data_IF_275836120609
#
_entry.id   IF_275836120609
#
_cell.length_a   1.000
_cell.length_b   1.000
_cell.length_c   1.000
_cell.angle_alpha   90.00
_cell.angle_beta   90.00
_cell.angle_gamma   90.00
#
_symmetry.space_group_name_H-M   'P 1'
#
loop_
_entity.id
_entity.type
_entity.pdbx_description
1 polymer ?
#
# COMPACT_ATOMS: atom_id res chain seq x y z
N UNK A 1 -40.74 -36.64 -48.79
CA UNK A 1 -42.04 -35.70 -49.45
C UNK A 1 -41.77 -34.15 -47.99
N UNK A 2 -41.99 -33.37 -48.68
CA UNK A 2 -42.71 -32.14 -48.74
C UNK A 2 -42.06 -31.10 -47.31
N UNK A 3 -41.58 -30.32 -47.82
CA UNK A 3 -41.57 -28.62 -48.47
C UNK A 3 -42.68 -27.71 -47.13
N UNK A 4 -41.61 -26.59 -47.69
CA UNK A 4 -42.15 -25.47 -47.37
C UNK A 4 -42.57 -25.09 -45.79
N UNK A 5 -42.42 -23.88 -45.50
CA UNK A 5 -42.18 -22.49 -46.13
C UNK A 5 -41.34 -21.39 -45.43
N UNK A 6 -40.31 -21.02 -46.33
CA UNK A 6 -40.00 -19.06 -45.84
C UNK A 6 -41.47 -17.91 -45.25
N UNK A 7 -40.98 -17.55 -44.80
CA UNK A 7 -41.52 -16.30 -44.07
C UNK A 7 -40.22 -15.33 -43.97
N UNK A 8 -40.05 -14.62 -44.79
CA UNK A 8 -39.02 -12.77 -44.46
C UNK A 8 -39.61 -12.53 -43.54
N UNK A 9 -39.61 -11.88 -42.82
CA UNK A 9 -40.22 -11.10 -41.62
C UNK A 9 -39.31 -9.68 -41.66
N UNK A 10 -39.19 -8.66 -42.70
CA UNK A 10 -38.34 -7.16 -42.39
C UNK A 10 -39.09 -6.55 -41.24
N UNK A 11 -38.27 -6.31 -40.70
CA UNK A 11 -38.85 -5.83 -39.08
C UNK A 11 -37.73 -4.41 -38.93
N UNK A 12 -37.79 -3.74 -39.64
CA UNK A 12 -37.51 -2.11 -38.87
C UNK A 12 -36.04 -1.83 -38.14
N UNK A 13 -35.39 -1.70 -38.96
CA UNK A 13 -33.90 -0.48 -38.58
C UNK A 13 -34.47 0.28 -37.55
N UNK A 14 -34.73 0.07 -36.13
CA UNK A 14 -34.54 1.12 -35.33
C UNK A 14 -33.37 1.43 -35.22
N UNK A 15 -33.32 2.96 -35.91
CA UNK A 15 -32.28 3.63 -35.23
C UNK A 15 -31.94 4.34 -33.67
N UNK A 16 -31.34 2.97 -32.83
CA UNK A 16 -30.63 3.27 -31.65
C UNK A 16 -29.86 4.83 -31.69
N UNK A 17 -30.76 6.10 -31.65
CA UNK A 17 -29.85 7.07 -31.75
C UNK A 17 -28.90 7.20 -30.27
N UNK A 18 -27.63 6.44 -30.05
CA UNK A 18 -26.98 6.69 -29.06
C UNK A 18 -26.40 8.51 -28.96
N UNK A 19 -26.93 8.62 -27.81
CA UNK A 19 -26.87 9.90 -26.85
C UNK A 19 -25.43 9.72 -26.84
N UNK A 20 -24.00 9.89 -27.34
CA UNK A 20 -23.11 10.23 -26.91
C UNK A 20 -22.93 11.07 -25.72
N UNK A 21 -23.13 10.12 -24.85
CA UNK A 21 -22.61 10.55 -23.43
C UNK A 21 -20.94 11.12 -23.39
N UNK A 22 -20.45 12.13 -23.63
CA UNK A 22 -19.57 12.65 -23.80
C UNK A 22 -18.86 12.72 -22.58
N UNK A 23 -18.31 11.13 -22.10
CA UNK A 23 -17.64 11.22 -20.88
C UNK A 23 -16.30 13.09 -21.19
N UNK A 24 -16.59 13.72 -20.77
CA UNK A 24 -15.74 14.85 -20.30
C UNK A 24 -14.19 14.85 -20.37
N UNK A 25 -14.09 14.42 -21.38
CA UNK A 25 -12.43 14.04 -21.69
C UNK A 25 -11.30 14.86 -20.27
N UNK A 26 -11.30 14.00 -19.54
CA UNK A 26 -10.45 14.75 -18.20
C UNK A 26 -9.06 14.66 -18.50
N UNK A 27 -8.50 14.30 -19.72
CA UNK A 27 -6.97 14.47 -19.76
C UNK A 27 -6.62 15.32 -20.82
N UNK A 28 -6.21 16.35 -20.87
CA UNK A 28 -5.56 16.82 -21.80
C UNK A 28 -3.97 16.79 -21.66
N UNK A 29 -3.51 15.59 -19.94
CA UNK A 29 -2.43 15.06 -19.67
C UNK A 29 -2.21 14.21 -21.30
N UNK A 30 -0.94 14.25 -21.50
CA UNK A 30 -0.45 13.48 -23.06
C UNK A 30 1.17 12.95 -22.34
N UNK A 31 0.92 11.68 -22.68
CA UNK A 31 1.92 10.50 -22.47
C UNK A 31 2.54 10.37 -23.58
N UNK A 32 3.57 10.23 -23.39
CA UNK A 32 5.00 10.07 -24.21
C UNK A 32 6.30 8.92 -24.04
N UNK A 33 5.81 7.83 -24.12
CA UNK A 33 7.12 6.69 -24.13
C UNK A 33 8.22 6.74 -24.74
N UNK A 34 9.14 7.14 -24.88
CA UNK A 34 10.65 7.58 -25.10
C UNK A 34 11.71 6.09 -24.77
N UNK A 35 11.16 5.66 -24.18
CA UNK A 35 12.46 4.43 -24.19
C UNK A 35 10.91 3.39 -23.27
N UNK A 36 11.05 2.29 -23.52
CA UNK A 36 10.29 1.19 -23.00
C UNK A 36 10.56 0.38 -21.70
N UNK A 37 10.50 0.18 -20.91
CA UNK A 37 10.93 -0.61 -19.39
C UNK A 37 10.56 -2.44 -20.14
N UNK A 38 11.09 -3.19 -19.06
CA UNK A 38 10.55 -4.28 -18.76
C UNK A 38 10.54 -5.07 -17.42
N UNK A 39 10.92 -4.26 -16.03
CA UNK A 39 10.91 -4.79 -14.94
C UNK A 39 8.94 -4.68 -14.44
N UNK A 40 9.16 -4.39 -13.28
CA UNK A 40 8.03 -4.39 -12.37
C UNK A 40 6.93 -3.20 -13.22
N UNK A 41 5.37 -3.39 -12.99
CA UNK A 41 4.77 -2.66 -13.42
C UNK A 41 4.21 -1.58 -12.47
N UNK A 42 4.41 -0.16 -12.29
CA UNK A 42 4.10 0.80 -11.16
C UNK A 42 2.17 0.57 -10.68
N UNK A 43 1.68 0.43 -10.16
CA UNK A 43 0.21 0.35 -9.99
C UNK A 43 0.18 1.48 -8.59
N UNK A 44 -0.58 1.54 -8.01
CA UNK A 44 -2.02 2.16 -7.04
C UNK A 44 -1.18 1.79 -5.90
N UNK A 45 -0.96 2.44 -5.06
CA UNK A 45 -0.24 1.83 -3.67
C UNK A 45 0.90 1.70 -3.33
N UNK A 46 1.92 1.38 -4.80
CA UNK A 46 3.20 0.66 -4.70
C UNK A 46 4.28 2.15 -4.40
N UNK A 47 5.19 1.60 -3.57
CA UNK A 47 6.06 3.12 -3.73
C UNK A 47 7.13 2.89 -4.89
N UNK A 48 7.03 3.93 -5.48
CA UNK A 48 8.00 4.03 -7.25
C UNK A 48 9.08 5.15 -6.83
N UNK A 49 10.11 4.95 -7.24
CA UNK A 49 11.48 5.16 -7.53
C UNK A 49 12.09 6.37 -8.65
N UNK A 50 11.62 7.67 -8.66
CA UNK A 50 12.02 7.93 -10.05
C UNK A 50 13.36 8.89 -10.20
N UNK A 51 13.46 9.13 -11.23
CA UNK A 51 14.61 10.37 -11.82
C UNK A 51 13.44 10.82 -13.07
N UNK A 52 13.68 12.23 -12.80
CA UNK A 52 12.67 13.37 -13.38
C UNK A 52 13.51 14.58 -13.49
N UNK A 53 13.46 15.13 -14.76
CA UNK A 53 13.99 16.97 -14.87
C UNK A 53 12.31 17.36 -15.24
N UNK A 54 11.73 18.37 -14.78
CA UNK A 54 10.82 19.28 -14.74
C UNK A 54 10.85 21.02 -15.32
N UNK A 55 10.37 21.15 -16.28
CA UNK A 55 10.63 22.09 -17.05
C UNK A 55 9.63 22.86 -17.41
N UNK A 56 9.14 24.13 -17.60
CA UNK A 56 8.19 24.98 -18.73
C UNK A 56 8.04 24.51 -20.00
N UNK A 57 7.33 25.50 -20.61
CA UNK A 57 6.96 25.10 -22.41
C UNK A 57 7.94 25.84 -22.66
N UNK A 58 8.67 27.05 -22.19
CA UNK A 58 9.69 27.31 -23.02
C UNK A 58 11.23 27.03 -22.82
N UNK A 59 11.32 25.92 -22.07
CA UNK A 59 12.22 25.25 -22.23
C UNK A 59 12.97 25.16 -20.62
N UNK A 60 12.31 26.61 -19.96
CA UNK A 60 13.02 26.42 -18.42
C UNK A 60 12.84 24.99 -17.62
N UNK A 61 14.52 25.06 -17.07
CA UNK A 61 14.04 24.31 -15.46
C UNK A 61 13.67 24.52 -14.50
N UNK A 62 12.74 23.59 -13.96
CA UNK A 62 12.13 24.69 -12.46
C UNK A 62 13.23 23.54 -11.43
N UNK A 63 12.98 22.23 -12.01
CA UNK A 63 13.53 21.33 -11.00
C UNK A 63 13.67 19.59 -11.35
N UNK A 64 14.63 19.05 -10.76
CA UNK A 64 15.84 17.46 -11.48
C UNK A 64 16.39 17.06 -9.85
N UNK A 65 15.27 15.95 -9.70
CA UNK A 65 16.31 14.54 -9.43
C UNK A 65 17.53 14.88 -9.62
N UNK A 66 18.46 14.70 -10.56
CA UNK A 66 18.95 14.25 -11.56
C UNK A 66 20.01 15.09 -10.57
N UNK A 67 19.78 16.87 -10.78
CA UNK A 67 20.59 18.15 -9.87
C UNK A 67 20.87 17.71 -8.59
N UNK A 68 20.10 16.86 -8.20
CA UNK A 68 20.50 16.14 -6.71
C UNK A 68 20.99 15.40 -6.42
N UNK A 69 21.62 14.18 -7.48
CA UNK A 69 21.45 13.05 -7.69
C UNK A 69 21.17 12.05 -6.23
N UNK A 70 20.27 12.38 -6.57
CA UNK A 70 19.49 11.35 -5.47
C UNK A 70 17.76 11.17 -6.10
N UNK A 71 17.28 9.95 -6.33
CA UNK A 71 15.63 9.68 -6.83
C UNK A 71 14.93 10.33 -5.86
N UNK A 72 13.47 10.37 -6.17
CA UNK A 72 12.86 10.95 -5.91
C UNK A 72 11.65 9.55 -5.76
N UNK A 73 11.03 9.21 -4.97
CA UNK A 73 10.38 8.39 -4.16
C UNK A 73 8.95 8.73 -3.79
N UNK A 74 8.28 8.01 -4.10
CA UNK A 74 6.87 8.48 -3.73
C UNK A 74 5.44 7.01 -3.29
N UNK A 75 4.51 7.47 -3.15
CA UNK A 75 3.63 6.16 -3.27
C UNK A 75 2.53 6.62 -4.36
N UNK A 76 2.74 6.23 -5.56
CA UNK A 76 1.45 6.41 -6.15
C UNK A 76 -0.06 5.88 -6.01
N UNK A 77 -0.54 6.97 -6.65
CA UNK A 77 -2.04 7.31 -6.17
C UNK A 77 -2.59 7.40 -5.06
N UNK A 78 -2.05 8.17 -3.92
CA UNK A 78 -2.02 8.72 -3.19
C UNK A 78 -1.84 10.10 -2.65
N UNK A 79 -2.01 10.89 -4.02
CA UNK A 79 -2.21 11.87 -3.66
C UNK A 79 -1.27 12.86 -3.25
N UNK A 80 -0.04 12.23 -2.95
CA UNK A 80 1.53 13.22 -2.53
C UNK A 80 2.08 13.44 -3.41
N UNK A 81 1.86 13.45 -4.90
CA UNK A 81 2.21 14.53 -6.28
C UNK A 81 0.72 14.83 -6.69
N UNK A 82 1.43 15.84 -7.36
CA UNK A 82 0.50 16.51 -8.70
C UNK A 82 -0.52 15.49 -9.44
N UNK A 83 -1.36 15.75 -9.42
CA UNK A 83 -2.43 14.76 -10.12
C UNK A 83 -1.84 14.04 -11.83
N UNK A 84 -0.89 14.79 -12.59
CA UNK A 84 -0.50 14.34 -13.89
C UNK A 84 0.56 13.30 -13.77
N UNK A 85 1.31 13.54 -12.41
CA UNK A 85 2.41 12.25 -11.54
C UNK A 85 1.43 11.09 -11.51
N UNK A 86 0.45 11.06 -10.51
CA UNK A 86 -0.59 9.75 -10.32
C UNK A 86 -0.67 9.32 -11.13
N UNK A 87 -1.59 9.77 -12.48
CA UNK A 87 -1.88 8.86 -13.61
C UNK A 87 -0.72 9.23 -14.13
N UNK A 88 0.10 9.80 -14.77
CA UNK A 88 1.06 9.61 -15.91
C UNK A 88 2.15 8.42 -15.53
N UNK A 89 2.69 8.26 -14.31
CA UNK A 89 3.49 6.92 -13.73
C UNK A 89 2.72 6.21 -13.54
N UNK A 90 1.32 5.90 -13.52
CA UNK A 90 0.80 4.45 -13.69
C UNK A 90 0.86 3.82 -14.69
N UNK A 91 1.38 2.42 -14.72
CA UNK A 91 1.48 1.67 -15.85
C UNK A 91 2.34 1.72 -16.29
N UNK A 92 3.42 2.53 -15.78
CA UNK A 92 4.63 2.52 -16.40
C UNK A 92 5.93 1.27 -16.02
N UNK A 93 6.43 0.71 -16.71
CA UNK A 93 7.44 -0.08 -16.21
C UNK A 93 9.19 0.05 -15.86
N UNK A 94 9.44 -0.50 -15.09
CA UNK A 94 11.31 -0.41 -14.22
C UNK A 94 11.87 -0.31 -15.73
N UNK A 95 12.50 0.64 -15.83
CA UNK A 95 13.72 0.77 -17.00
C UNK A 95 12.96 1.76 -17.86
N UNK A 96 11.41 2.28 -17.76
CA UNK A 96 10.43 2.78 -18.69
C UNK A 96 10.76 4.07 -18.73
N UNK A 97 11.01 5.19 -19.87
CA UNK A 97 10.88 7.00 -19.85
C UNK A 97 9.90 7.27 -20.50
N UNK A 98 9.07 8.15 -20.11
CA UNK A 98 7.68 8.77 -20.43
C UNK A 98 8.25 10.46 -20.29
N UNK A 99 7.78 11.12 -21.75
CA UNK A 99 7.66 12.70 -21.17
C UNK A 99 6.05 12.82 -20.90
N UNK A 100 5.77 13.16 -19.82
CA UNK A 100 4.44 14.28 -19.63
C UNK A 100 4.08 15.41 -19.87
N UNK A 101 3.25 15.72 -20.49
CA UNK A 101 3.24 17.44 -20.77
C UNK A 101 1.62 17.52 -19.56
N UNK A 102 1.60 18.17 -18.59
CA UNK A 102 0.63 18.06 -17.83
C UNK A 102 -0.07 19.34 -17.62
N UNK A 103 -0.98 19.58 -18.33
CA UNK A 103 -1.94 21.26 -18.72
C UNK A 103 -2.20 21.58 -16.45
N UNK A 104 -2.46 22.88 -16.36
CA UNK A 104 -2.12 23.47 -14.88
C UNK A 104 -3.29 23.10 -13.92
N UNK A 105 -4.41 22.33 -14.61
CA UNK A 105 -5.41 21.99 -13.80
C UNK A 105 -5.07 20.35 -13.12
N UNK A 106 -4.63 19.63 -13.77
CA UNK A 106 -3.33 18.39 -13.28
C UNK A 106 -2.57 18.65 -12.81
N UNK A 107 -1.89 20.16 -12.60
CA UNK A 107 -0.46 20.43 -11.96
C UNK A 107 -0.65 21.56 -10.52
N UNK A 108 -0.23 22.65 -10.92
CA UNK A 108 -0.50 23.64 -9.74
C UNK A 108 -1.50 24.52 -9.88
N UNK A 109 -2.34 24.60 -11.22
CA UNK A 109 -3.58 25.32 -11.39
C UNK A 109 -3.06 26.46 -11.35
N UNK A 110 -4.48 27.81 -10.88
CA UNK A 110 -3.89 28.95 -10.98
C UNK A 110 -3.38 29.24 -9.80
N UNK A 111 -2.81 28.87 -8.77
CA UNK A 111 -1.69 29.65 -7.98
C UNK A 111 -0.33 29.26 -8.19
N UNK A 112 0.28 28.49 -9.11
CA UNK A 112 1.53 28.41 -9.64
C UNK A 112 1.69 27.43 -8.08
N UNK A 113 3.31 27.49 -8.56
CA UNK A 113 4.24 26.88 -7.01
C UNK A 113 5.56 27.80 -7.14
N UNK A 114 5.51 28.43 -5.89
CA UNK A 114 6.74 29.20 -5.73
C UNK A 114 7.15 30.39 -7.04
N UNK A 115 8.44 30.49 -6.94
CA UNK A 115 8.81 32.17 -8.04
C UNK A 115 9.23 30.96 -9.48
N UNK A 116 9.06 29.30 -9.13
CA UNK A 116 9.44 29.15 -10.65
C UNK A 116 8.50 28.63 -11.59
N UNK A 117 6.80 28.57 -11.04
CA UNK A 117 6.09 27.91 -11.80
C UNK A 117 4.93 28.92 -11.61
N UNK A 118 4.87 29.74 -13.01
CA UNK A 118 3.84 30.45 -12.84
C UNK A 118 2.23 30.28 -12.88
N UNK A 119 1.32 30.98 -12.59
CA UNK A 119 -0.26 30.39 -12.48
C UNK A 119 -0.62 29.95 -13.60
N UNK A 120 -1.00 28.97 -14.30
CA UNK A 120 -1.81 28.19 -14.89
C UNK A 120 -0.79 27.82 -16.03
N UNK A 121 0.25 27.45 -15.57
CA UNK A 121 1.73 26.75 -16.38
C UNK A 121 1.63 25.28 -16.08
N UNK A 122 1.57 24.92 -18.35
CA UNK A 122 1.38 23.70 -18.62
C UNK A 122 2.96 23.09 -18.01
N UNK A 123 3.01 21.94 -17.50
CA UNK A 123 4.28 21.49 -17.24
C UNK A 123 4.94 19.94 -18.12
N UNK A 124 5.97 20.64 -18.16
CA UNK A 124 6.97 18.74 -18.86
C UNK A 124 7.73 18.23 -18.13
N UNK A 125 7.64 17.34 -18.32
CA UNK A 125 8.33 16.02 -16.92
C UNK A 125 9.15 14.78 -17.77
N UNK A 126 10.36 14.88 -17.77
CA UNK A 126 10.89 14.15 -18.28
C UNK A 126 11.20 13.06 -17.13
N UNK A 127 10.40 11.92 -16.99
CA UNK A 127 10.53 10.52 -16.03
C UNK A 127 10.90 9.55 -16.01
N UNK A 128 12.09 9.02 -15.33
CA UNK A 128 12.73 7.57 -15.50
C UNK A 128 12.20 6.79 -14.43
N UNK A 129 11.29 6.19 -14.08
CA UNK A 129 11.24 4.94 -13.51
C UNK A 129 12.39 3.90 -13.20
N UNK A 130 12.94 3.64 -11.91
CA UNK A 130 13.74 3.20 -11.81
C UNK A 130 13.85 2.23 -10.83
N UNK A 131 12.63 1.82 -9.58
CA UNK A 131 12.14 0.86 -8.96
C UNK A 131 10.69 1.04 -8.81
N UNK A 132 9.91 0.30 -8.49
CA UNK A 132 8.78 -0.19 -7.67
C UNK A 132 8.44 -1.66 -6.59
N UNK A 133 8.45 -0.95 -5.07
CA UNK A 133 8.27 -1.78 -4.41
C UNK A 133 6.86 -1.56 -3.81
N UNK A 134 5.84 -3.07 -3.57
CA UNK A 134 5.06 -3.48 -2.69
C UNK A 134 5.09 -2.84 -1.62
N UNK A 135 3.61 -1.95 -1.26
CA UNK A 135 3.72 -1.61 0.04
C UNK A 135 4.12 -2.63 1.15
N UNK A 136 4.84 -2.55 1.90
CA UNK A 136 4.38 -3.28 3.03
C UNK A 136 3.26 -3.35 4.04
N UNK A 137 2.51 -3.88 3.96
CA UNK A 137 1.36 -4.25 4.81
C UNK A 137 1.00 -5.28 6.47
N UNK A 138 0.50 -5.07 7.35
CA UNK A 138 0.13 -5.51 8.17
C UNK A 138 -0.67 -7.37 7.26
N UNK A 139 0.04 -8.42 7.66
CA UNK A 139 -0.45 -9.46 7.03
C UNK A 139 -1.67 -10.23 8.31
N UNK A 140 -2.29 -10.50 7.78
CA UNK A 140 -3.38 -11.29 8.27
C UNK A 140 -3.25 -12.77 8.86
N UNK A 141 -3.44 -12.96 9.75
CA UNK A 141 -3.84 -14.82 9.55
C UNK A 141 -4.81 -15.52 10.08
N UNK A 142 -5.03 -16.84 9.88
CA UNK A 142 -6.23 -17.79 10.59
C UNK A 142 -4.99 -18.31 11.50
N UNK A 143 -5.79 -19.44 12.57
CA UNK A 143 -5.72 -19.68 13.30
C UNK A 143 -5.03 -21.36 12.33
N UNK A 144 -4.82 -21.78 11.46
CA UNK A 144 -4.11 -22.74 10.63
C UNK A 144 -2.68 -21.82 9.97
N UNK A 145 -3.23 -20.92 9.15
CA UNK A 145 -1.97 -19.99 8.65
C UNK A 145 -0.52 -19.66 9.85
N UNK A 146 -1.33 -18.99 11.17
CA UNK A 146 -0.61 -18.56 12.18
C UNK A 146 0.21 -19.68 12.84
N UNK A 147 -0.13 -21.24 12.57
CA UNK A 147 0.69 -22.19 13.21
C UNK A 147 1.35 -22.45 11.90
N UNK A 148 1.79 -22.40 11.14
CA UNK A 148 2.64 -22.57 9.87
C UNK A 148 3.53 -20.98 10.04
N UNK A 149 3.23 -20.29 10.08
CA UNK A 149 4.17 -19.08 10.00
C UNK A 149 5.08 -19.06 11.81
N UNK A 150 4.49 -19.81 13.04
CA UNK A 150 5.24 -20.09 13.63
C UNK A 150 6.46 -21.29 13.72
N UNK A 151 5.95 -22.24 12.87
CA UNK A 151 6.87 -22.55 12.11
C UNK A 151 8.09 -22.55 11.35
N UNK A 152 7.57 -21.37 10.68
CA UNK A 152 8.59 -20.68 9.90
C UNK A 152 9.30 -19.94 10.32
N UNK A 153 9.63 -19.60 11.64
CA UNK A 153 10.48 -19.11 12.68
C UNK A 153 10.07 -17.68 12.90
N UNK A 154 8.53 -17.73 13.14
CA UNK A 154 7.94 -16.10 13.21
C UNK A 154 8.16 -16.28 15.24
N UNK A 155 8.55 -14.95 15.69
CA UNK A 155 8.80 -14.78 17.33
C UNK A 155 6.99 -14.32 16.85
N UNK A 156 6.30 -14.95 18.22
CA UNK A 156 5.31 -15.21 18.22
C UNK A 156 4.67 -14.02 19.76
N UNK A 157 3.89 -13.09 19.56
CA UNK A 157 4.24 -12.68 20.64
C UNK A 157 2.77 -11.96 21.41
N UNK A 158 2.33 -12.70 22.78
CA UNK A 158 1.21 -12.08 23.26
C UNK A 158 1.30 -10.74 23.70
N UNK A 159 0.48 -9.62 23.49
CA UNK A 159 0.56 -8.33 23.62
C UNK A 159 -0.37 -8.10 24.35
N UNK A 160 -0.99 -9.50 25.04
CA UNK A 160 -2.53 -8.98 26.48
C UNK A 160 -1.78 -8.52 27.64
N UNK A 161 -2.62 -7.72 28.66
CA UNK A 161 -2.07 -8.00 30.10
C UNK A 161 -1.82 -9.28 30.78
N UNK A 162 -0.82 -9.55 31.60
CA UNK A 162 -0.88 -10.28 32.53
C UNK A 162 -2.17 -11.25 32.90
N UNK A 163 -3.43 -10.40 33.72
CA UNK A 163 -4.47 -11.07 33.80
C UNK A 163 -5.27 -11.64 32.63
N UNK A 164 -4.93 -11.52 31.46
CA UNK A 164 -5.88 -12.12 29.97
C UNK A 164 -4.83 -13.54 30.25
N UNK A 165 -3.39 -13.81 30.52
CA UNK A 165 -2.96 -14.63 29.88
C UNK A 165 -3.38 -15.76 31.25
N UNK A 166 -2.86 -14.77 32.38
CA UNK A 166 -3.79 -16.35 33.83
C UNK A 166 -4.78 -16.83 33.68
N UNK A 167 -6.22 -15.71 32.78
CA UNK A 167 -7.57 -15.96 32.81
C UNK A 167 -7.78 -17.34 31.53
N UNK A 168 -7.12 -16.85 30.24
CA UNK A 168 -7.22 -17.64 29.10
C UNK A 168 -5.77 -18.61 29.40
N UNK A 169 -4.85 -19.14 29.34
CA UNK A 169 -3.65 -19.07 28.77
C UNK A 169 -3.17 -18.22 27.86
N UNK A 170 -1.74 -18.58 27.08
CA UNK A 170 -0.87 -18.91 26.12
C UNK A 170 -0.93 -19.45 24.69
N UNK A 171 -0.75 -18.86 23.37
CA UNK A 171 -0.40 -20.12 22.66
C UNK A 171 0.85 -20.23 22.91
N UNK A 172 0.90 -21.54 22.59
CA UNK A 172 2.67 -22.30 23.41
C UNK A 172 3.70 -21.84 22.42
N UNK A 173 4.73 -21.49 23.06
CA UNK A 173 6.26 -20.64 22.43
C UNK A 173 5.76 -19.03 22.34
N UNK A 174 4.61 -18.80 22.98
CA UNK A 174 4.92 -16.98 22.62
C UNK A 174 5.44 -16.71 23.76
N UNK A 175 6.49 -15.36 23.24
CA UNK A 175 6.59 -14.20 24.12
C UNK A 175 5.51 -13.52 24.72
N UNK A 176 5.88 -13.33 25.77
CA UNK A 176 4.61 -12.44 26.77
C UNK A 176 5.20 -11.00 26.86
N UNK A 177 4.35 -9.79 26.25
CA UNK A 177 4.64 -8.76 26.47
C UNK A 177 3.16 -7.79 26.50
N UNK A 178 3.39 -7.23 27.38
CA UNK A 178 1.75 -6.30 27.65
C UNK A 178 2.35 -4.77 26.94
N UNK A 179 1.57 -4.70 25.44
CA UNK A 179 1.85 -3.37 25.10
C UNK A 179 0.67 -2.72 25.38
N UNK A 180 -0.64 -2.35 25.87
CA UNK A 180 -1.56 -1.60 26.32
C UNK A 180 -1.74 -1.39 27.83
N UNK A 181 -2.00 -1.05 28.55
CA UNK A 181 -2.31 -0.61 29.83
C UNK A 181 -3.52 -0.55 29.87
N UNK A 182 -4.88 -0.72 30.88
CA UNK A 182 -5.79 -0.47 30.85
C UNK A 182 -6.81 0.47 30.17
N UNK A 183 -5.74 1.80 30.24
CA UNK A 183 -6.58 3.09 30.19
C UNK A 183 -5.67 2.68 28.70
N UNK A 184 -5.11 2.25 27.74
CA UNK A 184 -5.05 1.62 26.32
C UNK A 184 -3.93 3.23 25.97
N UNK A 185 -2.57 3.22 26.94
CA UNK A 185 -1.54 3.93 26.67
C UNK A 185 -0.47 2.93 26.55
N UNK A 186 0.60 3.38 25.95
CA UNK A 186 1.64 2.07 25.56
C UNK A 186 2.13 2.14 26.37
N UNK A 187 2.17 0.39 27.28
CA UNK A 187 3.00 0.14 28.19
C UNK A 187 4.34 0.82 28.29
N UNK A 188 4.90 1.20 29.77
CA UNK A 188 6.49 2.15 29.85
C UNK A 188 7.48 0.79 29.62
N UNK A 189 6.85 -0.28 29.84
CA UNK A 189 8.07 -1.28 29.67
C UNK A 189 7.92 -2.25 27.94
N UNK A 190 7.57 -2.19 27.32
CA UNK A 190 7.02 -2.90 26.07
C UNK A 190 8.13 -2.43 25.16
N UNK A 191 8.58 -1.35 24.82
CA UNK A 191 9.59 -0.65 23.81
C UNK A 191 10.92 -1.43 23.90
N UNK A 192 11.13 -1.46 25.52
CA UNK A 192 12.47 -2.35 25.29
C UNK A 192 12.21 -3.79 25.47
N UNK A 193 11.34 -4.22 26.01
CA UNK A 193 11.35 -5.91 26.03
C UNK A 193 10.66 -6.40 24.14
N UNK A 194 9.75 -5.32 23.30
CA UNK A 194 9.91 -5.81 21.59
C UNK A 194 11.11 -5.67 21.13
N UNK A 195 12.07 -4.51 21.33
CA UNK A 195 13.19 -4.24 20.69
C UNK A 195 13.80 -5.20 21.13
N UNK A 196 14.00 -5.98 22.12
CA UNK A 196 15.00 -6.87 22.90
C UNK A 196 14.93 -8.30 21.63
N UNK A 197 13.42 -8.22 21.49
CA UNK A 197 13.00 -9.59 20.46
C UNK A 197 13.63 -9.16 18.53
N UNK A 198 13.12 -7.55 18.44
CA UNK A 198 12.41 -7.48 17.14
C UNK A 198 14.20 -6.71 16.66
N UNK A 199 15.26 -7.86 16.20
CA UNK A 199 16.31 -6.85 16.23
C UNK A 199 17.01 -6.09 14.87
N UNK A 200 16.08 -6.12 14.12
CA UNK A 200 16.12 -5.19 12.31
C UNK A 200 14.75 -5.08 11.81
N UNK A 201 14.35 -4.36 10.72
CA UNK A 201 13.33 -4.34 9.72
C UNK A 201 12.74 -5.40 9.33
N UNK A 202 13.45 -7.00 9.14
CA UNK A 202 13.62 -8.15 8.45
C UNK A 202 13.12 -8.93 9.14
N UNK A 203 12.64 -8.33 11.03
CA UNK A 203 12.56 -9.58 12.10
C UNK A 203 11.15 -10.14 12.02
N UNK A 204 11.05 -11.24 11.29
CA UNK A 204 9.67 -11.90 11.14
C UNK A 204 8.52 -11.87 12.82
N UNK A 205 7.93 -11.18 12.65
CA UNK A 205 6.99 -10.79 13.92
C UNK A 205 5.37 -11.54 13.88
N UNK A 206 4.76 -12.13 14.57
CA UNK A 206 3.29 -12.90 14.22
C UNK A 206 2.78 -12.25 15.91
N UNK A 207 2.10 -10.98 15.82
CA UNK A 207 1.20 -10.62 16.88
C UNK A 207 -0.18 -11.44 17.40
N UNK A 208 -0.88 -11.57 18.55
CA UNK A 208 -1.90 -12.05 18.98
C UNK A 208 -2.44 -11.18 20.10
N UNK A 209 -3.82 -10.71 20.21
CA UNK A 209 -4.29 -10.22 21.21
C UNK A 209 -5.76 -11.40 21.75
N UNK A 210 -6.60 -10.54 22.15
CA UNK A 210 -7.70 -11.03 22.55
C UNK A 210 -8.60 -11.58 21.45
N UNK A 211 -9.05 -10.12 20.80
CA UNK A 211 -9.78 -9.75 19.27
C UNK A 211 -9.58 -9.54 17.75
N UNK A 212 -7.77 -9.58 17.95
CA UNK A 212 -7.45 -9.02 16.45
C UNK A 212 -6.83 -7.37 16.86
N UNK A 213 -8.21 -6.30 17.47
CA UNK A 213 -7.93 -5.18 17.03
C UNK A 213 -6.61 -4.46 17.68
N UNK A 214 -6.25 -4.75 19.13
CA UNK A 214 -4.97 -3.86 19.55
C UNK A 214 -3.62 -4.69 18.90
N UNK A 215 -4.19 -6.03 18.03
CA UNK A 215 -2.51 -6.41 17.10
C UNK A 215 -2.50 -5.69 15.97
N UNK A 216 -3.62 -5.49 15.43
CA UNK A 216 -4.16 -4.70 14.17
C UNK A 216 -2.98 -3.43 14.07
N UNK A 217 -3.75 -2.39 15.41
CA UNK A 217 -3.46 -0.96 15.39
C UNK A 217 -1.96 -1.01 15.70
N UNK A 218 -1.73 -2.28 16.47
CA UNK A 218 -0.13 -2.01 16.75
C UNK A 218 0.73 -2.37 15.64
N UNK A 219 0.43 -3.33 14.86
CA UNK A 219 0.81 -3.88 13.69
C UNK A 219 1.29 -2.69 12.61
N UNK A 220 0.12 -2.50 12.52
CA UNK A 220 0.52 -0.96 11.77
C UNK A 220 1.53 0.26 12.12
N UNK A 221 1.31 0.72 13.53
CA UNK A 221 2.71 1.09 14.17
C UNK A 221 3.60 0.93 13.48
N UNK A 222 3.99 -0.77 13.87
CA UNK A 222 5.41 -1.06 13.70
C UNK A 222 5.96 -0.94 12.48
N UNK A 223 5.21 -1.04 11.05
CA UNK A 223 5.16 -1.02 10.03
C UNK A 223 5.05 0.59 9.70
N UNK A 224 4.46 1.65 10.19
CA UNK A 224 4.75 2.54 9.67
C UNK A 224 5.71 3.38 10.26
N UNK A 225 5.65 3.57 11.35
CA UNK A 225 6.79 4.18 12.10
C UNK A 225 8.25 3.86 13.18
N UNK A 226 7.92 2.33 12.68
CA UNK A 226 9.27 1.62 13.53
C UNK A 226 9.91 0.90 11.70
N UNK A 227 9.44 0.47 10.76
CA UNK A 227 9.62 -0.09 9.61
C UNK A 227 10.06 -1.38 9.40
N UNK A 228 9.25 -1.83 10.12
CA UNK A 228 9.25 -3.42 10.43
C UNK A 228 8.32 -3.75 9.06
N UNK A 229 9.33 -5.30 8.24
CA UNK A 229 8.83 -5.60 7.14
C UNK A 229 7.93 -6.80 6.94
N UNK A 230 8.08 -7.79 8.05
CA UNK A 230 7.45 -8.98 7.83
C UNK A 230 6.52 -9.00 9.98
N UNK A 231 5.30 -8.25 9.79
CA UNK A 231 4.27 -8.43 10.62
C UNK A 231 3.54 -8.84 10.07
N UNK A 232 2.84 -9.78 11.12
CA UNK A 232 1.35 -10.55 10.96
C UNK A 232 1.02 -10.79 12.00
N UNK A 233 -0.54 -10.46 11.97
CA UNK A 233 -1.37 -10.68 13.33
C UNK A 233 -2.55 -11.87 13.00
N UNK A 234 -2.84 -12.51 14.38
CA UNK A 234 -3.99 -13.08 14.74
C UNK A 234 -5.21 -12.24 14.50
N UNK A 235 -6.13 -12.33 13.08
CA UNK A 235 -7.43 -11.61 12.86
C UNK A 235 -7.87 -11.61 14.17
N UNK A 236 -8.69 -12.44 14.45
CA UNK A 236 -9.41 -12.70 15.46
C UNK A 236 -9.22 -13.03 16.92
N UNK A 237 -7.85 -12.90 16.71
CA UNK A 237 -7.13 -13.04 18.05
C UNK A 237 -6.96 -14.63 18.78
N UNK A 238 -6.82 -14.62 20.26
CA UNK A 238 -6.95 -15.75 20.88
C UNK A 238 -8.40 -16.59 21.03
N UNK A 239 -9.50 -15.69 20.91
CA UNK A 239 -10.98 -15.92 20.63
C UNK A 239 -11.35 -16.92 19.40
N UNK A 240 -10.61 -16.58 18.34
CA UNK A 240 -10.74 -17.46 17.65
C UNK A 240 -9.65 -18.82 17.71
N UNK A 241 -8.60 -18.33 17.96
CA UNK A 241 -7.80 -19.59 18.34
C UNK A 241 -8.61 -20.58 19.30
N UNK A 242 -9.08 -20.19 20.17
CA UNK A 242 -9.48 -21.54 21.17
C UNK A 242 -11.19 -21.64 20.26
N UNK A 243 -11.89 -20.87 19.76
CA UNK A 243 -12.66 -21.78 18.86
C UNK A 243 -12.84 -22.45 17.82
N UNK A 244 -11.66 -22.49 17.52
CA UNK A 244 -11.15 -23.46 16.18
C UNK A 244 -10.63 -24.61 16.73
N UNK A 245 -10.88 -24.76 18.18
CA UNK A 245 -10.25 -25.79 18.91
C UNK A 245 -8.84 -26.00 19.28
N UNK A 246 -8.09 -25.28 18.90
CA UNK A 246 -6.87 -25.07 19.16
C UNK A 246 -6.46 -25.30 21.03
N UNK A 247 -5.52 -25.12 21.09
CA UNK A 247 -4.90 -25.30 22.78
C UNK A 247 -3.91 -24.66 23.28
N UNK A 248 -4.38 -23.99 24.65
CA UNK A 248 -3.39 -22.83 25.28
C UNK A 248 -2.73 -23.66 25.98
N UNK A 249 -1.22 -23.25 26.17
CA UNK A 249 -0.58 -23.65 27.72
C UNK A 249 -1.18 -22.78 28.65
N UNK A 250 -0.91 -23.03 30.21
CA UNK A 250 -1.16 -22.30 31.09
C UNK A 250 -0.14 -21.08 31.58
N UNK A 251 -0.09 -19.81 31.37
CA UNK A 251 0.62 -18.77 32.27
C UNK A 251 0.99 -18.89 33.60
N UNK A 252 2.18 -19.26 34.01
CA UNK A 252 3.48 -18.83 35.18
C UNK A 252 3.50 -17.72 35.28
N UNK A 253 3.45 -16.66 36.39
CA UNK A 253 4.04 -15.49 35.84
C UNK A 253 5.80 -15.81 36.66
N UNK A 254 6.55 -15.24 36.38
CA UNK A 254 7.76 -15.08 36.60
C UNK A 254 8.06 -15.10 38.38
N UNK A 255 8.74 -15.73 39.00
CA UNK A 255 9.41 -15.10 40.27
C UNK A 255 9.56 -14.19 40.77
#
# INVERSE_FOLDING_TARGET
MLNKIFTILIMGVLALQSTGFTMADTSDLKIEITQKGSGAEAANGMSVSVHYTGKLTDGTKFDSSLDRGTPFTFTLGQGRVIKGWDQGVLGMMVGEKRTLTIPSELGYGSAGAGASIPPNATLIFDIELLDVQMPIVLGQSTPTEFIELQKDGYIVIDIRREEEWIETGIIEGAETITAFTESGQLHKDFQEKFFSLAKGPETPILLYCRTGNRTEMLGNALIDQVGLKNVYHLTDGIVEWKKSGNKTSNYTPPN
#
